data_IF_893776338066
#
_entry.id   IF_893776338066
#
_cell.length_a   1.000
_cell.length_b   1.000
_cell.length_c   1.000
_cell.angle_alpha   90.00
_cell.angle_beta   90.00
_cell.angle_gamma   90.00
#
_symmetry.space_group_name_H-M   'P 1'
#
loop_
_entity.id
_entity.type
_entity.pdbx_description
1 polymer ?
#
# COMPACT_ATOMS: atom_id res chain seq x y z
N UNK A 1 -38.45 -18.51 -13.01
CA UNK A 1 -37.13 -18.99 -12.38
C UNK A 1 -36.35 -18.18 -12.75
N UNK A 2 -35.74 -16.91 -12.09
CA UNK A 2 -34.46 -15.99 -12.62
C UNK A 2 -32.86 -16.77 -12.44
N UNK A 3 -32.38 -16.43 -13.24
CA UNK A 3 -31.26 -17.07 -13.17
C UNK A 3 -30.01 -15.76 -13.15
N UNK A 4 -29.16 -15.61 -12.01
CA UNK A 4 -28.11 -14.70 -12.65
C UNK A 4 -26.81 -15.07 -12.20
N UNK A 5 -26.16 -14.80 -13.63
CA UNK A 5 -25.14 -15.55 -13.66
C UNK A 5 -23.80 -14.34 -14.53
N UNK A 6 -22.38 -15.16 -13.92
CA UNK A 6 -20.99 -13.57 -14.59
C UNK A 6 -20.67 -14.53 -16.07
N UNK A 7 -20.63 -13.69 -17.27
CA UNK A 7 -20.56 -14.13 -18.21
C UNK A 7 -18.79 -13.58 -18.99
N UNK A 8 -18.31 -12.52 -18.32
CA UNK A 8 -17.36 -11.87 -18.42
C UNK A 8 -16.10 -13.19 -18.04
N UNK A 9 -14.87 -12.92 -18.02
CA UNK A 9 -13.63 -13.59 -17.78
C UNK A 9 -13.44 -12.88 -16.21
N UNK A 10 -13.12 -13.65 -14.93
CA UNK A 10 -13.03 -13.02 -13.74
C UNK A 10 -11.49 -12.07 -13.61
N UNK A 11 -11.70 -10.94 -13.12
CA UNK A 11 -10.36 -9.99 -13.42
C UNK A 11 -8.98 -10.59 -12.59
N UNK A 12 -8.03 -10.37 -12.53
CA UNK A 12 -6.67 -10.55 -11.58
C UNK A 12 -7.05 -9.98 -10.62
N UNK A 13 -6.60 -10.77 -8.89
CA UNK A 13 -6.93 -10.32 -7.92
C UNK A 13 -7.90 -11.51 -7.13
N UNK A 14 -8.16 -11.06 -6.02
CA UNK A 14 -9.07 -12.30 -5.07
C UNK A 14 -10.68 -11.77 -5.71
N UNK A 15 -10.89 -12.41 -6.72
CA UNK A 15 -12.18 -12.23 -6.99
C UNK A 15 -13.21 -13.53 -6.68
N UNK A 16 -14.29 -12.93 -6.38
CA UNK A 16 -15.25 -14.42 -6.15
C UNK A 16 -16.97 -13.56 -6.46
N UNK A 17 -17.48 -14.35 -7.16
CA UNK A 17 -18.72 -14.50 -7.52
C UNK A 17 -19.51 -15.47 -7.38
N UNK A 18 -20.77 -15.96 -6.99
CA UNK A 18 -21.47 -16.71 -6.89
C UNK A 18 -22.49 -16.94 -7.38
N UNK A 19 -22.93 -17.84 -9.03
CA UNK A 19 -24.15 -17.49 -9.72
C UNK A 19 -25.66 -17.84 -8.76
N UNK A 20 -26.48 -17.06 -8.81
CA UNK A 20 -27.63 -17.63 -7.95
C UNK A 20 -28.93 -17.56 -9.09
N UNK A 21 -30.23 -18.12 -8.42
CA UNK A 21 -31.25 -18.39 -9.02
C UNK A 21 -32.43 -18.10 -7.87
N UNK A 22 -33.27 -17.78 -8.30
CA UNK A 22 -34.96 -17.25 -7.25
C UNK A 22 -35.92 -17.26 -8.10
N UNK A 23 -36.99 -17.31 -7.46
CA UNK A 23 -38.60 -17.41 -7.96
C UNK A 23 -39.22 -15.70 -8.05
N UNK A 24 -39.11 -15.32 -9.09
CA UNK A 24 -39.72 -13.74 -9.35
C UNK A 24 -38.36 -12.94 -9.06
N UNK A 25 -37.60 -13.34 -8.39
CA UNK A 25 -36.44 -12.08 -7.83
C UNK A 25 -35.09 -13.01 -8.28
N UNK A 26 -33.76 -12.98 -7.85
CA UNK A 26 -32.42 -13.14 -7.66
C UNK A 26 -31.49 -12.11 -7.00
N UNK A 27 -30.97 -12.80 -6.13
CA UNK A 27 -29.64 -11.74 -5.68
C UNK A 27 -28.50 -12.33 -5.59
N UNK A 28 -27.37 -11.67 -5.92
CA UNK A 28 -25.74 -12.36 -6.00
C UNK A 28 -24.23 -11.32 -5.37
N UNK A 29 -23.68 -11.36 -5.05
CA UNK A 29 -22.79 -10.79 -4.14
C UNK A 29 -21.69 -11.03 -4.84
N UNK A 30 -21.13 -10.34 -5.46
CA UNK A 30 -19.32 -9.69 -6.03
C UNK A 30 -18.65 -9.52 -4.86
N UNK A 31 -17.00 -10.41 -4.65
CA UNK A 31 -16.76 -9.26 -4.27
C UNK A 31 -15.19 -9.41 -5.13
N UNK A 32 -14.22 -8.42 -4.85
CA UNK A 32 -13.07 -7.80 -5.81
C UNK A 32 -12.14 -7.37 -4.96
N UNK A 33 -11.05 -7.98 -4.83
CA UNK A 33 -9.75 -7.06 -4.34
C UNK A 33 -9.05 -7.04 -5.41
N UNK A 34 -8.59 -6.18 -6.48
CA UNK A 34 -7.75 -5.70 -7.09
C UNK A 34 -6.29 -6.17 -6.60
N UNK A 35 -5.48 -6.55 -7.29
CA UNK A 35 -3.92 -6.92 -7.12
C UNK A 35 -3.25 -5.74 -7.67
N UNK A 36 -1.71 -5.19 -7.22
CA UNK A 36 -0.73 -4.37 -8.27
C UNK A 36 -0.99 -4.76 -9.82
N UNK A 37 -0.80 -5.99 -9.62
CA UNK A 37 -0.34 -6.50 -10.85
C UNK A 37 -1.48 -6.30 -12.14
N UNK A 38 -2.61 -5.85 -11.37
CA UNK A 38 -4.02 -5.54 -12.37
C UNK A 38 -3.48 -3.84 -13.13
N UNK A 39 -3.04 -3.09 -12.47
CA UNK A 39 -2.55 -1.38 -12.79
C UNK A 39 -1.18 -1.37 -13.60
N UNK A 40 -1.47 -1.28 -14.97
CA UNK A 40 -0.54 -0.96 -15.59
C UNK A 40 0.81 0.37 -15.07
N UNK A 41 1.63 -0.01 -15.28
CA UNK A 41 2.65 1.21 -14.36
C UNK A 41 2.51 2.29 -14.95
N UNK A 42 1.82 2.71 -15.77
CA UNK A 42 2.24 3.92 -16.17
C UNK A 42 1.12 5.33 -16.57
N UNK A 43 -0.29 4.70 -15.45
CA UNK A 43 -1.45 5.15 -15.75
C UNK A 43 -1.98 5.25 -14.35
N UNK A 44 -1.95 4.87 -13.15
CA UNK A 44 -2.20 5.07 -12.00
C UNK A 44 -3.60 4.29 -12.09
N UNK A 45 -4.66 4.04 -13.27
CA UNK A 45 -5.59 3.73 -13.14
C UNK A 45 -6.11 3.14 -14.54
N UNK A 46 -6.96 1.90 -14.32
CA UNK A 46 -7.33 1.16 -15.15
C UNK A 46 -9.06 0.41 -15.32
N UNK A 47 -9.30 0.27 -16.17
CA UNK A 47 -10.61 0.22 -15.92
C UNK A 47 -11.13 -1.29 -16.19
N UNK A 48 -11.98 -1.96 -15.55
CA UNK A 48 -12.62 -3.24 -15.69
C UNK A 48 -13.74 -3.55 -16.58
N UNK A 49 -14.70 -3.96 -17.29
CA UNK A 49 -15.54 -4.66 -17.62
C UNK A 49 -16.30 -5.78 -17.33
N UNK A 50 -17.08 -6.02 -16.00
CA UNK A 50 -18.06 -7.16 -16.13
C UNK A 50 -19.39 -7.20 -16.83
N UNK A 51 -19.71 -8.40 -17.28
CA UNK A 51 -21.09 -8.35 -18.04
C UNK A 51 -21.53 -9.70 -17.15
N UNK A 52 -22.93 -9.26 -16.56
CA UNK A 52 -23.38 -10.13 -16.13
C UNK A 52 -24.87 -10.66 -17.01
N UNK A 53 -25.05 -11.98 -17.24
CA UNK A 53 -26.48 -12.32 -17.64
C UNK A 53 -27.67 -12.72 -16.64
N UNK A 54 -28.91 -11.96 -16.92
CA UNK A 54 -30.02 -12.61 -16.12
C UNK A 54 -31.16 -12.83 -17.31
N UNK A 55 -31.29 -14.54 -16.66
CA UNK A 55 -32.11 -15.32 -18.08
C UNK A 55 -33.84 -15.89 -16.93
N UNK A 56 -34.47 -15.90 -17.81
CA UNK A 56 -35.64 -16.64 -16.92
C UNK A 56 -35.83 -17.27 -17.95
N UNK A 57 -37.17 -18.57 -17.18
CA UNK A 57 -37.14 -20.13 -17.54
C UNK A 57 -38.99 -20.12 -18.66
N UNK A 58 -39.24 -18.65 -18.37
CA UNK A 58 -40.21 -18.50 -19.20
C UNK A 58 -40.57 -19.04 -20.16
N UNK A 59 -41.64 -19.83 -20.48
CA UNK A 59 -42.67 -20.75 -21.86
C UNK A 59 -43.01 -19.60 -22.97
N UNK A 60 -42.94 -20.02 -24.21
CA UNK A 60 -41.98 -20.82 -24.65
C UNK A 60 -40.71 -20.36 -24.99
N UNK A 61 -40.31 -18.99 -24.87
CA UNK A 61 -39.09 -19.02 -24.88
C UNK A 61 -38.32 -17.92 -23.61
N UNK A 62 -36.95 -18.42 -23.07
CA UNK A 62 -36.62 -17.62 -22.32
C UNK A 62 -35.66 -16.53 -22.43
N UNK A 63 -36.45 -15.34 -22.16
CA UNK A 63 -36.05 -13.91 -21.95
C UNK A 63 -34.21 -13.90 -21.17
N UNK A 64 -33.13 -13.29 -21.96
CA UNK A 64 -32.19 -13.12 -21.45
C UNK A 64 -31.89 -11.43 -21.70
N UNK A 65 -31.22 -11.33 -20.96
CA UNK A 65 -30.63 -9.85 -20.59
C UNK A 65 -29.30 -9.98 -19.61
N UNK A 66 -29.01 -8.60 -20.76
CA UNK A 66 -27.13 -8.66 -20.53
C UNK A 66 -26.65 -7.38 -19.76
N UNK A 67 -26.53 -7.12 -18.55
CA UNK A 67 -25.99 -6.03 -17.94
C UNK A 67 -24.35 -5.52 -18.09
N UNK A 68 -23.28 -4.65 -18.45
CA UNK A 68 -22.14 -4.49 -18.71
C UNK A 68 -21.84 -3.20 -17.19
N UNK A 69 -21.22 -4.10 -16.40
CA UNK A 69 -21.22 -2.59 -15.19
C UNK A 69 -18.91 -2.43 -15.63
N UNK A 70 -19.19 -1.46 -15.48
CA UNK A 70 -17.62 -0.76 -15.47
C UNK A 70 -17.12 -0.51 -13.68
N UNK A 71 -15.75 -1.21 -13.99
CA UNK A 71 -15.29 -0.79 -12.60
C UNK A 71 -13.92 -0.58 -12.86
N UNK A 72 -13.92 1.17 -12.40
CA UNK A 72 -12.59 1.69 -12.44
C UNK A 72 -12.06 1.71 -11.12
N UNK A 73 -10.57 0.84 -11.40
CA UNK A 73 -9.57 1.04 -10.35
C UNK A 73 -8.63 1.85 -10.52
N UNK A 74 -8.06 2.54 -9.51
CA UNK A 74 -7.17 3.73 -9.44
C UNK A 74 -6.16 3.50 -8.39
N UNK A 75 -5.09 3.65 -8.23
CA UNK A 75 -4.31 4.02 -6.73
C UNK A 75 -4.87 4.76 -5.84
N UNK A 76 -5.25 4.94 -4.95
CA UNK A 76 -5.39 6.28 -3.78
C UNK A 76 -4.32 7.24 -4.32
N UNK A 77 -4.68 8.21 -4.54
CA UNK A 77 -4.46 9.86 -4.97
C UNK A 77 -3.45 9.19 -3.39
N UNK A 78 -1.66 9.37 -3.29
CA UNK A 78 -1.24 10.00 -2.24
C UNK A 78 -0.92 10.35 -1.55
N UNK A 79 -1.85 9.80 0.24
CA UNK A 79 -2.02 10.16 0.94
C UNK A 79 -0.96 10.90 1.48
N UNK A 80 -0.92 12.68 1.44
CA UNK A 80 0.22 13.19 2.18
C UNK A 80 0.42 13.09 3.16
N UNK A 81 1.22 11.80 3.71
CA UNK A 81 1.72 11.50 4.76
C UNK A 81 2.19 12.41 5.60
N UNK A 82 1.87 13.60 6.39
CA UNK A 82 2.77 14.34 7.37
C UNK A 82 3.64 13.23 7.90
N UNK A 83 4.79 13.15 7.15
CA UNK A 83 5.62 11.60 8.12
C UNK A 83 6.88 12.91 8.82
N UNK A 84 6.54 12.71 10.22
CA UNK A 84 7.21 13.20 11.79
C UNK A 84 7.96 12.24 12.26
N UNK A 85 9.12 12.03 12.22
CA UNK A 85 9.63 10.64 12.73
C UNK A 85 10.18 11.15 13.85
N UNK A 86 10.81 10.26 14.97
CA UNK A 86 11.45 10.93 15.95
C UNK A 86 12.60 11.34 15.81
N UNK A 87 13.03 12.37 16.52
CA UNK A 87 14.04 13.41 16.24
C UNK A 87 15.46 13.31 17.36
N UNK A 88 15.06 12.53 17.97
CA UNK A 88 16.12 11.98 18.81
C UNK A 88 16.32 10.68 19.49
N UNK A 89 17.04 10.39 19.24
CA UNK A 89 17.70 8.69 20.60
C UNK A 89 19.02 8.87 21.53
N UNK A 90 18.55 7.94 22.39
CA UNK A 90 20.06 8.30 23.49
C UNK A 90 20.27 6.86 23.87
N UNK A 91 21.40 5.85 23.49
CA UNK A 91 21.81 5.17 23.48
C UNK A 91 22.68 4.65 25.26
N UNK A 92 21.74 4.71 25.77
CA UNK A 92 22.73 4.64 27.13
C UNK A 92 21.81 3.21 27.64
N UNK A 93 21.38 2.22 27.26
CA UNK A 93 20.72 1.04 27.85
C UNK A 93 20.12 0.91 28.86
N UNK A 94 19.18 2.13 28.93
CA UNK A 94 17.86 2.02 29.77
C UNK A 94 16.85 1.45 29.08
N UNK A 95 16.70 1.23 28.07
CA UNK A 95 15.55 0.34 27.03
C UNK A 95 14.58 1.22 26.67
N UNK A 96 14.82 2.53 26.78
CA UNK A 96 13.88 4.23 25.99
C UNK A 96 15.03 4.69 25.24
N UNK A 97 14.26 4.39 23.84
CA UNK A 97 15.41 5.12 22.80
C UNK A 97 16.56 4.83 22.70
N UNK A 98 17.01 3.68 23.11
CA UNK A 98 17.92 3.08 23.15
C UNK A 98 18.75 3.26 21.18
N UNK A 99 18.10 2.63 20.74
CA UNK A 99 18.14 2.39 19.04
C UNK A 99 16.78 3.44 18.21
N UNK A 100 17.91 3.98 17.26
CA UNK A 100 16.28 4.57 16.12
C UNK A 100 16.26 3.78 15.21
N UNK A 101 14.51 4.15 15.20
CA UNK A 101 14.18 3.14 14.28
C UNK A 101 12.89 3.94 13.86
N UNK A 102 12.00 3.20 12.45
CA UNK A 102 11.14 3.79 11.88
C UNK A 102 9.67 2.63 12.39
N UNK A 103 10.02 1.58 13.12
CA UNK A 103 8.94 0.76 12.61
C UNK A 103 8.35 0.31 14.41
N UNK A 104 7.35 -0.43 14.65
CA UNK A 104 6.97 -0.28 16.17
C UNK A 104 6.79 0.44 16.89
N UNK A 105 6.88 1.92 16.55
CA UNK A 105 6.58 2.85 17.27
C UNK A 105 4.75 3.42 18.08
N UNK A 106 5.08 4.09 19.02
CA UNK A 106 3.58 4.12 19.51
C UNK A 106 2.86 4.96 18.65
N UNK A 107 1.74 5.58 19.04
CA UNK A 107 0.62 6.00 18.27
C UNK A 107 0.93 7.40 17.73
N UNK A 108 1.58 8.14 18.76
CA UNK A 108 2.12 9.43 18.67
C UNK A 108 3.17 9.67 17.92
N UNK A 109 3.99 8.46 17.42
CA UNK A 109 4.91 8.70 16.44
C UNK A 109 4.72 7.53 15.29
N UNK A 110 5.48 8.32 14.04
CA UNK A 110 4.30 7.65 12.74
C UNK A 110 5.82 7.18 12.18
N UNK A 111 5.25 6.05 12.40
CA UNK A 111 5.87 4.67 11.42
C UNK A 111 6.38 4.89 10.13
N UNK A 112 7.21 4.65 9.64
CA UNK A 112 7.44 4.58 8.37
C UNK A 112 6.09 4.16 7.23
N UNK A 113 5.96 5.44 6.08
CA UNK A 113 5.20 4.84 5.47
C UNK A 113 4.73 3.38 4.55
N UNK A 114 3.36 2.91 4.62
CA UNK A 114 3.61 1.74 3.64
C UNK A 114 4.19 1.69 2.39
N UNK A 115 4.19 0.29 1.94
CA UNK A 115 4.70 -0.03 0.52
C UNK A 115 3.36 0.22 -0.33
N UNK A 116 3.41 1.56 -1.37
CA UNK A 116 1.97 0.99 -2.41
C UNK A 116 3.14 0.69 -3.18
N UNK A 117 1.37 0.32 -4.45
CA UNK A 117 2.00 -0.65 -5.43
C UNK A 117 3.52 -0.70 -6.19
N UNK A 118 3.29 0.98 -7.05
CA UNK A 118 4.62 1.56 -7.54
C UNK A 118 5.74 1.75 -6.48
N UNK A 119 5.74 2.08 -5.26
CA UNK A 119 6.68 2.42 -4.23
C UNK A 119 6.63 2.20 -3.34
N UNK A 120 7.87 1.55 -3.62
CA UNK A 120 8.32 0.83 -2.20
C UNK A 120 9.51 1.10 -1.54
N UNK A 121 9.64 0.91 0.04
CA UNK A 121 10.81 1.49 0.97
C UNK A 121 12.19 0.63 -0.09
N UNK A 122 13.10 1.16 -0.16
CA UNK A 122 14.81 0.74 -0.63
C UNK A 122 15.32 0.97 0.08
N UNK A 123 16.02 1.74 1.04
CA UNK A 123 17.07 2.23 1.62
C UNK A 123 16.51 3.22 2.74
N UNK A 124 17.07 3.36 3.96
CA UNK A 124 17.48 5.04 4.42
C UNK A 124 19.42 4.70 5.11
N UNK A 125 19.28 6.33 4.83
CA UNK A 125 20.95 6.59 4.58
C UNK A 125 21.13 7.47 5.97
N UNK A 126 22.04 7.65 6.94
CA UNK A 126 22.36 8.26 7.59
C UNK A 126 23.45 9.33 7.81
N UNK A 127 23.94 10.03 7.69
CA UNK A 127 24.82 11.17 7.29
C UNK A 127 25.60 12.07 8.07
N UNK A 128 27.11 11.96 8.64
CA UNK A 128 27.33 12.86 9.40
C UNK A 128 27.64 14.43 9.19
N UNK A 129 27.85 15.59 10.17
CA UNK A 129 27.62 16.62 9.40
C UNK A 129 28.53 17.34 7.92
N UNK A 130 29.31 16.22 7.95
CA UNK A 130 30.27 16.68 6.45
C UNK A 130 29.88 15.97 5.57
N UNK A 131 28.72 15.16 5.09
CA UNK A 131 28.20 14.14 4.62
C UNK A 131 28.78 12.93 4.41
N UNK A 132 29.53 12.66 5.31
CA UNK A 132 29.97 11.49 5.19
C UNK A 132 28.80 10.43 5.56
N UNK A 133 28.73 8.82 4.84
CA UNK A 133 27.84 7.88 5.26
C UNK A 133 28.34 7.45 6.46
N UNK A 134 27.23 7.10 7.62
CA UNK A 134 27.62 6.80 8.84
C UNK A 134 26.67 5.64 9.39
N UNK A 135 25.79 4.89 8.51
CA UNK A 135 25.01 4.19 8.59
C UNK A 135 23.67 3.68 7.26
N UNK A 136 23.58 2.60 6.82
CA UNK A 136 22.65 2.64 6.06
C UNK A 136 22.09 0.93 5.94
N UNK A 137 20.27 1.05 5.92
CA UNK A 137 20.01 -0.05 6.06
C UNK A 137 18.89 -0.17 4.69
N UNK A 138 18.63 -1.57 4.48
CA UNK A 138 17.75 -1.47 3.36
C UNK A 138 16.58 -2.97 3.92
N UNK A 139 16.53 -2.54 5.44
CA UNK A 139 15.47 -3.37 5.97
C UNK A 139 14.54 -2.37 6.40
N UNK A 140 13.38 -2.52 6.28
CA UNK A 140 12.62 -1.42 6.96
C UNK A 140 12.61 -1.26 7.93
N UNK A 141 12.92 -2.59 8.80
CA UNK A 141 12.26 -2.73 10.63
C UNK A 141 14.06 -2.49 10.98
N UNK A 142 15.01 -1.47 10.83
CA UNK A 142 16.08 -1.47 10.78
C UNK A 142 16.34 -0.50 12.56
N UNK A 143 17.26 -0.81 13.29
CA UNK A 143 17.25 -0.54 14.20
C UNK A 143 19.18 0.65 14.30
N UNK A 144 19.08 1.59 14.33
CA UNK A 144 20.45 2.19 14.27
C UNK A 144 20.75 2.54 15.60
N UNK A 145 21.82 2.34 16.51
CA UNK A 145 22.04 2.61 17.72
C UNK A 145 23.40 2.82 18.06
N UNK A 146 23.89 3.99 16.71
CA UNK A 146 24.41 5.40 16.82
C UNK A 146 26.11 4.95 17.11
N UNK A 147 26.51 3.48 17.21
CA UNK A 147 27.80 2.78 18.13
C UNK A 147 28.29 3.50 17.43
N UNK A 148 29.64 3.84 18.04
CA UNK A 148 31.10 4.61 17.93
C UNK A 148 31.57 5.69 17.17
N UNK A 149 30.12 6.31 16.98
CA UNK A 149 29.85 8.11 16.37
C UNK A 149 29.95 8.94 18.11
N UNK A 150 29.92 9.99 17.76
CA UNK A 150 30.24 11.10 18.77
C UNK A 150 28.53 11.88 18.82
N UNK A 151 28.23 12.02 20.12
CA UNK A 151 26.78 12.76 20.57
C UNK A 151 26.86 13.61 19.16
N UNK A 152 25.17 14.38 18.63
CA UNK A 152 25.11 15.19 17.60
C UNK A 152 24.34 15.11 16.65
N UNK A 153 24.30 15.70 15.77
CA UNK A 153 22.92 15.98 14.87
C UNK A 153 23.68 15.30 13.59
N UNK A 154 22.81 14.31 13.21
CA UNK A 154 22.71 13.15 12.23
C UNK A 154 22.02 13.47 10.99
N UNK A 155 22.32 13.57 9.20
CA UNK A 155 21.31 13.67 8.69
C UNK A 155 20.38 12.12 7.91
N UNK A 156 19.22 12.06 7.67
CA UNK A 156 18.71 11.02 7.36
C UNK A 156 18.14 11.18 5.56
N UNK A 157 18.50 10.15 5.12
CA UNK A 157 17.40 10.46 3.67
C UNK A 157 16.97 8.57 3.69
N UNK A 158 15.47 8.66 3.57
CA UNK A 158 15.05 7.75 3.06
C UNK A 158 14.18 7.75 1.52
N UNK A 159 14.51 6.40 1.10
CA UNK A 159 14.47 6.12 -0.26
C UNK A 159 13.54 5.54 -0.74
N UNK A 160 12.69 5.69 -1.22
CA UNK A 160 11.48 4.71 -1.99
C UNK A 160 11.81 4.83 -3.94
N UNK A 161 11.20 3.97 -4.07
CA UNK A 161 11.35 3.11 -5.56
C UNK A 161 11.03 3.76 -6.69
N UNK A 162 10.37 4.62 -6.42
CA UNK A 162 9.78 5.55 -7.40
C UNK A 162 10.69 6.72 -7.56
N UNK A 163 11.25 6.72 -8.93
CA UNK A 163 12.19 8.16 -9.05
C UNK A 163 11.57 9.67 -8.35
N UNK A 164 10.34 9.74 -8.61
CA UNK A 164 9.45 11.46 -8.02
C UNK A 164 8.59 11.08 -7.07
N UNK A 165 8.89 10.01 -6.18
CA UNK A 165 8.37 9.19 -5.16
C UNK A 165 8.20 10.41 -4.29
N UNK A 166 7.11 10.98 -3.61
CA UNK A 166 6.83 11.84 -2.82
C UNK A 166 7.09 11.65 -0.98
N UNK A 167 7.34 10.30 -1.20
CA UNK A 167 7.86 9.20 -0.02
C UNK A 167 9.19 9.04 0.02
N UNK A 168 10.05 10.16 -0.66
CA UNK A 168 11.17 10.20 -0.42
C UNK A 168 11.20 11.48 0.93
N UNK A 169 12.10 11.08 2.39
CA UNK A 169 11.93 11.60 3.00
C UNK A 169 13.24 12.43 3.44
N UNK A 170 13.35 13.20 3.82
CA UNK A 170 14.76 13.83 4.61
C UNK A 170 14.73 14.32 5.58
N UNK A 171 15.29 14.68 6.65
CA UNK A 171 15.48 15.04 8.04
C UNK A 171 17.37 14.90 8.96
N UNK A 172 16.84 15.61 9.81
CA UNK A 172 17.73 14.85 10.96
C UNK A 172 17.09 14.68 12.28
N UNK A 173 17.92 13.71 13.20
CA UNK A 173 18.37 13.00 13.93
C UNK A 173 19.47 13.38 14.96
N UNK A 174 18.61 13.94 16.43
CA UNK A 174 20.03 14.02 17.40
C UNK A 174 20.78 12.22 18.35
N UNK A 175 21.83 12.07 18.50
CA UNK A 175 22.40 11.44 19.19
C UNK A 175 22.69 11.91 20.21
N UNK A 176 22.26 11.19 21.49
CA UNK A 176 22.89 11.74 22.81
C UNK A 176 22.94 10.85 23.35
N UNK A 177 24.31 11.02 24.16
CA UNK A 177 24.60 9.93 25.10
C UNK A 177 24.35 11.09 26.71
#
# INVERSE_FOLDING_TARGET
MVFLDLISTSPKGNFSFTPSSGIGSTSSTLSWTPTCDFLDDNLGEKSYNLTFSATDNSCPIPEKKLKTIKFLVSMPDSIEYDFSPPNAFSPNGDGKNDTYKLSGLSIDQQNLPEDQCDDKFVYIAFYDRTGLEVFRSYDRNFEWNGSGLESGTYYYYIKYSKTNSRHNYKGNVSLIY
#
